data_IF_618212686799
#
_entry.id   IF_618212686799
#
_cell.length_a   1.000
_cell.length_b   1.000
_cell.length_c   1.000
_cell.angle_alpha   90.00
_cell.angle_beta   90.00
_cell.angle_gamma   90.00
#
_symmetry.space_group_name_H-M   'P 1'
#
loop_
_entity.id
_entity.type
_entity.pdbx_description
1 polymer ?
#
# COMPACT_ATOMS: atom_id res chain seq x y z
N UNK A 1 8.51 17.14 -20.40
CA UNK A 1 8.37 16.56 -19.08
C UNK A 1 8.36 14.94 -18.99
N UNK A 2 9.94 14.20 -19.05
CA UNK A 2 9.90 12.63 -18.76
C UNK A 2 9.36 12.42 -17.91
N UNK A 3 9.01 11.14 -17.75
CA UNK A 3 8.66 10.43 -16.52
C UNK A 3 9.56 10.11 -15.98
N UNK A 4 10.14 10.65 -14.89
CA UNK A 4 10.83 10.56 -13.69
C UNK A 4 10.07 9.36 -13.25
N UNK A 5 10.01 7.87 -13.81
CA UNK A 5 9.48 6.80 -13.05
C UNK A 5 10.12 6.29 -11.55
N UNK A 6 9.62 7.31 -10.67
CA UNK A 6 9.31 6.79 -9.25
C UNK A 6 9.90 5.46 -9.29
N UNK A 7 11.11 4.93 -9.50
CA UNK A 7 11.26 3.39 -9.80
C UNK A 7 10.97 2.85 -8.09
N UNK A 8 9.79 2.61 -7.64
CA UNK A 8 9.96 2.11 -5.62
C UNK A 8 10.24 0.82 -5.43
N UNK A 9 10.41 0.20 -7.14
CA UNK A 9 10.87 -1.70 -7.17
C UNK A 9 11.39 -1.51 -8.65
N UNK A 10 12.81 -2.07 -8.09
CA UNK A 10 13.59 -2.52 -9.21
C UNK A 10 12.82 -3.58 -10.23
N UNK A 11 12.88 -3.23 -11.22
CA UNK A 11 12.00 -4.64 -12.39
C UNK A 11 12.60 -5.86 -12.18
N UNK A 12 13.70 -5.90 -11.92
CA UNK A 12 14.69 -7.29 -11.80
C UNK A 12 13.77 -7.79 -10.71
N UNK A 13 14.05 -7.22 -9.66
CA UNK A 13 12.69 -7.27 -8.11
C UNK A 13 11.60 -7.65 -8.57
N UNK A 14 10.89 -6.98 -8.86
CA UNK A 14 10.09 -7.03 -9.47
C UNK A 14 9.33 -8.66 -10.38
N UNK A 15 10.15 -8.45 -11.17
CA UNK A 15 9.87 -9.90 -12.04
C UNK A 15 10.74 -11.36 -11.28
N UNK A 16 11.42 -11.11 -10.30
CA UNK A 16 11.98 -12.10 -9.55
C UNK A 16 10.44 -12.43 -8.35
N UNK A 17 9.75 -11.74 -7.86
CA UNK A 17 8.57 -11.53 -7.49
C UNK A 17 7.40 -12.20 -8.05
N UNK A 18 6.87 -11.59 -9.13
CA UNK A 18 6.03 -12.23 -10.00
C UNK A 18 6.37 -13.72 -10.72
N UNK A 19 7.59 -14.23 -10.29
CA UNK A 19 7.77 -15.31 -10.58
C UNK A 19 7.44 -16.39 -9.46
N UNK A 20 7.25 -15.71 -7.67
CA UNK A 20 7.50 -16.31 -6.71
C UNK A 20 8.61 -16.71 -6.36
N UNK A 21 9.71 -16.32 -6.72
CA UNK A 21 11.17 -16.32 -6.08
C UNK A 21 11.18 -15.85 -4.40
N UNK A 22 11.59 -16.01 -4.10
CA UNK A 22 12.25 -16.03 -2.59
C UNK A 22 12.97 -14.92 -2.88
N UNK A 23 12.79 -13.50 -2.38
CA UNK A 23 13.64 -12.58 -2.16
C UNK A 23 14.91 -12.80 -1.62
N UNK A 24 16.03 -12.33 -1.00
CA UNK A 24 16.76 -12.68 -0.19
C UNK A 24 16.46 -12.79 1.14
N UNK A 25 16.84 -13.36 2.13
CA UNK A 25 16.30 -13.55 3.63
C UNK A 25 15.97 -12.38 3.94
N UNK A 26 15.29 -11.81 4.10
CA UNK A 26 14.27 -10.30 4.96
C UNK A 26 15.13 -10.80 6.66
N UNK A 27 15.95 -9.55 6.59
CA UNK A 27 16.07 -9.96 8.48
C UNK A 27 15.08 -9.90 9.04
N UNK A 28 15.01 -11.06 10.12
CA UNK A 28 14.02 -11.82 10.77
C UNK A 28 13.64 -10.48 11.69
N UNK A 29 14.30 -9.41 11.99
CA UNK A 29 13.62 -8.29 12.79
C UNK A 29 13.00 -7.34 11.80
N UNK A 30 13.52 -7.31 10.48
CA UNK A 30 12.86 -6.65 9.50
C UNK A 30 11.49 -7.44 9.29
N UNK A 31 11.27 -8.63 9.13
CA UNK A 31 10.04 -8.84 9.05
C UNK A 31 9.09 -9.21 9.93
N UNK A 32 9.47 -9.10 11.29
CA UNK A 32 9.01 -8.87 12.99
C UNK A 32 8.20 -7.48 12.60
N UNK A 33 9.19 -6.38 12.46
CA UNK A 33 8.90 -5.15 12.25
C UNK A 33 7.34 -4.93 11.03
N UNK A 34 7.21 -5.45 10.17
CA UNK A 34 6.88 -5.29 9.16
C UNK A 34 4.90 -5.97 9.76
N UNK A 35 5.10 -7.38 10.12
CA UNK A 35 3.88 -8.20 10.43
C UNK A 35 3.58 -7.47 11.86
N UNK A 36 4.50 -6.29 12.80
CA UNK A 36 3.78 -5.70 13.74
C UNK A 36 2.92 -4.72 13.09
N UNK A 37 3.27 -3.78 12.31
CA UNK A 37 2.79 -2.76 11.59
C UNK A 37 1.84 -2.97 10.93
N UNK A 38 1.64 -4.27 10.02
CA UNK A 38 0.66 -4.58 9.37
C UNK A 38 -0.75 -5.12 10.25
N UNK A 39 -0.35 -5.14 11.16
CA UNK A 39 -1.54 -5.72 12.25
C UNK A 39 -2.23 -4.34 12.79
N UNK A 40 -0.73 -3.45 12.87
CA UNK A 40 -1.47 -2.07 13.72
C UNK A 40 -2.54 -1.09 12.92
N UNK A 41 -1.89 -1.07 11.25
CA UNK A 41 -3.01 -0.92 10.22
C UNK A 41 -4.35 -1.85 9.82
N UNK A 42 -4.21 -3.10 10.04
CA UNK A 42 -5.63 -3.74 9.89
C UNK A 42 -6.17 -2.96 11.42
N UNK A 43 -5.96 -2.58 12.57
CA UNK A 43 -6.35 -2.51 13.26
C UNK A 43 -7.02 -1.22 13.30
N UNK A 44 -6.37 -0.29 12.47
CA UNK A 44 -6.81 1.03 12.57
C UNK A 44 -7.94 0.86 11.57
N UNK A 45 -7.57 0.09 10.47
CA UNK A 45 -8.81 0.27 9.19
C UNK A 45 -10.00 -0.40 9.54
N UNK A 46 -9.76 -1.66 10.62
CA UNK A 46 -11.12 -2.48 10.67
C UNK A 46 -12.13 -1.32 11.93
N UNK A 47 -11.45 -0.33 12.46
CA UNK A 47 -12.36 0.75 13.40
C UNK A 47 -12.94 1.98 12.29
N UNK A 48 -14.75 1.49 11.97
CA UNK A 48 -15.52 1.50 10.88
C UNK A 48 -14.98 3.70 11.25
N UNK A 49 -14.40 4.13 9.73
CA UNK A 49 -14.29 5.50 10.31
C UNK A 49 -15.47 5.96 10.26
N UNK A 50 -16.11 6.68 10.81
CA UNK A 50 -17.74 6.89 10.88
C UNK A 50 -18.03 8.13 10.24
N UNK A 51 -17.06 9.00 9.52
CA UNK A 51 -17.17 9.61 8.45
C UNK A 51 -17.26 8.99 6.67
N UNK A 52 -17.18 7.78 6.43
CA UNK A 52 -17.67 7.14 5.47
C UNK A 52 -18.78 6.33 5.37
N UNK A 53 -19.60 6.46 6.58
CA UNK A 53 -20.70 6.02 6.49
C UNK A 53 -21.80 6.67 5.42
N UNK A 54 -21.10 7.39 4.47
CA UNK A 54 -22.02 7.98 3.04
C UNK A 54 -21.29 8.20 2.30
N UNK A 55 -21.53 7.16 0.91
CA UNK A 55 -21.11 7.75 -0.58
C UNK A 55 -21.69 9.06 -0.67
N UNK A 56 -21.80 10.20 0.28
CA UNK A 56 -21.83 11.42 -0.33
C UNK A 56 -20.88 11.78 -0.56
N UNK A 57 -21.21 12.38 -1.98
CA UNK A 57 -19.88 12.85 -2.91
C UNK A 57 -19.08 13.89 -1.73
N UNK A 58 -18.09 14.19 -2.18
CA UNK A 58 -17.40 15.36 -2.06
C UNK A 58 -17.69 16.44 -2.12
N UNK A 59 -17.86 17.41 -1.51
CA UNK A 59 -18.13 18.99 -1.91
C UNK A 59 -17.01 19.26 -2.94
N UNK A 60 -17.83 18.92 -4.50
CA UNK A 60 -16.83 19.51 -5.68
C UNK A 60 -16.72 18.42 -6.65
N UNK A 61 -17.04 17.43 -6.45
CA UNK A 61 -17.76 16.40 -7.50
C UNK A 61 -18.44 17.00 -8.57
N UNK A 62 -19.49 17.08 -8.10
CA UNK A 62 -20.75 17.57 -8.92
C UNK A 62 -20.18 18.78 -9.98
N UNK A 63 -19.14 19.31 -9.50
CA UNK A 63 -18.67 20.55 -10.93
C UNK A 63 -17.58 20.14 -12.13
N UNK A 64 -17.04 18.59 -11.88
CA UNK A 64 -16.16 18.09 -12.76
C UNK A 64 -16.97 17.26 -13.60
N UNK A 65 -18.51 17.11 -13.63
CA UNK A 65 -18.90 16.30 -14.64
C UNK A 65 -19.60 17.26 -15.45
#
# INVERSE_FOLDING_TARGET
MADEQDRWLDPETAERLLRGESLDTVDATARDRAERLARALDALAAEPYAGTSSAAELPGEAAAL
#
